data_IF_364567182283
#
_entry.id   IF_364567182283
#
_cell.length_a   1.000
_cell.length_b   1.000
_cell.length_c   1.000
_cell.angle_alpha   90.00
_cell.angle_beta   90.00
_cell.angle_gamma   90.00
#
_symmetry.space_group_name_H-M   'P 1'
#
loop_
_entity.id
_entity.type
_entity.pdbx_description
1 polymer ?
#
# COMPACT_ATOMS: atom_id res chain seq x y z
N UNK A 1 15.75 -25.16 -30.60
CA UNK A 1 17.19 -25.80 -30.37
C UNK A 1 18.21 -25.84 -29.09
N UNK A 2 18.18 -26.38 -28.52
CA UNK A 2 18.82 -26.75 -26.71
C UNK A 2 20.62 -26.85 -27.42
N UNK A 3 20.89 -25.77 -27.19
CA UNK A 3 22.79 -25.24 -27.09
C UNK A 3 23.38 -25.20 -26.14
N UNK A 4 24.32 -25.49 -25.30
CA UNK A 4 24.83 -25.80 -24.52
C UNK A 4 24.19 -26.56 -23.30
N UNK A 5 23.79 -27.79 -23.38
CA UNK A 5 23.71 -28.99 -21.66
C UNK A 5 24.86 -29.45 -22.58
N UNK A 6 24.95 -29.67 -20.80
CA UNK A 6 26.42 -30.84 -20.47
C UNK A 6 25.83 -32.14 -20.90
N UNK A 7 26.51 -33.24 -21.35
CA UNK A 7 25.61 -34.31 -21.59
C UNK A 7 25.24 -35.18 -20.27
N UNK A 8 24.07 -35.35 -20.27
CA UNK A 8 22.69 -36.43 -19.44
C UNK A 8 23.67 -37.44 -19.01
N UNK A 9 24.53 -37.54 -17.35
CA UNK A 9 24.98 -38.27 -17.24
C UNK A 9 24.51 -39.48 -15.43
N UNK A 10 23.26 -38.75 -15.68
CA UNK A 10 22.61 -39.38 -14.42
C UNK A 10 21.25 -39.77 -14.91
N UNK A 11 20.21 -40.77 -14.40
CA UNK A 11 19.45 -41.61 -14.46
C UNK A 11 18.16 -40.82 -14.31
N UNK A 12 18.20 -39.36 -13.81
CA UNK A 12 16.85 -38.74 -13.81
C UNK A 12 15.99 -39.05 -14.67
N UNK A 13 14.93 -38.98 -14.79
CA UNK A 13 13.97 -39.00 -15.75
C UNK A 13 13.95 -38.15 -16.79
N UNK A 14 14.76 -37.57 -17.84
CA UNK A 14 14.94 -36.64 -19.14
C UNK A 14 13.99 -37.63 -20.11
N UNK A 15 12.55 -36.16 -20.11
CA UNK A 15 11.95 -37.51 -21.14
C UNK A 15 11.22 -35.99 -21.89
N UNK A 16 12.60 -34.82 -22.76
CA UNK A 16 12.23 -34.05 -22.80
C UNK A 16 11.35 -34.31 -24.23
N UNK A 17 10.39 -34.12 -24.50
CA UNK A 17 9.71 -33.29 -26.04
C UNK A 17 9.83 -32.12 -26.58
N UNK A 18 10.50 -32.13 -27.70
CA UNK A 18 10.35 -30.71 -28.42
C UNK A 18 8.99 -30.87 -29.53
N UNK A 19 8.23 -30.11 -29.27
CA UNK A 19 6.96 -29.49 -29.95
C UNK A 19 8.28 -28.32 -30.57
N UNK A 20 7.39 -27.86 -31.41
CA UNK A 20 8.09 -26.68 -32.36
C UNK A 20 8.12 -25.41 -31.22
N UNK A 21 8.98 -25.37 -30.30
CA UNK A 21 9.26 -23.75 -29.27
C UNK A 21 9.28 -24.42 -28.00
N UNK A 22 8.92 -25.38 -27.40
CA UNK A 22 8.65 -26.06 -25.76
C UNK A 22 9.09 -27.13 -25.74
N UNK A 23 9.62 -27.10 -24.27
CA UNK A 23 10.66 -27.89 -23.77
C UNK A 23 8.95 -28.66 -22.81
N UNK A 24 8.78 -29.66 -23.02
CA UNK A 24 7.65 -30.49 -22.35
C UNK A 24 8.39 -31.56 -21.18
N UNK A 25 7.52 -31.53 -19.71
CA UNK A 25 8.32 -31.79 -18.88
C UNK A 25 6.69 -32.89 -18.96
N UNK A 26 6.84 -34.42 -17.86
CA UNK A 26 5.76 -35.52 -18.39
C UNK A 26 4.97 -35.33 -17.08
N UNK A 27 3.66 -35.47 -17.22
CA UNK A 27 3.04 -35.72 -15.43
C UNK A 27 3.28 -36.11 -14.57
N UNK A 28 3.28 -36.02 -13.62
CA UNK A 28 4.11 -36.30 -12.06
C UNK A 28 5.10 -35.09 -11.41
N UNK A 29 5.49 -35.31 -10.81
CA UNK A 29 6.53 -34.91 -9.50
C UNK A 29 7.82 -34.56 -10.30
N UNK A 30 8.05 -33.60 -11.26
CA UNK A 30 9.11 -33.58 -12.16
C UNK A 30 10.37 -31.88 -11.54
N UNK A 31 11.73 -32.06 -12.15
CA UNK A 31 12.53 -31.42 -11.75
C UNK A 31 13.46 -31.05 -13.02
N UNK A 32 13.68 -29.39 -13.25
CA UNK A 32 14.24 -29.19 -14.15
C UNK A 32 15.25 -27.75 -13.32
N UNK A 33 17.07 -28.26 -13.90
CA UNK A 33 17.65 -27.36 -13.53
C UNK A 33 18.34 -27.06 -14.49
N UNK A 34 18.91 -25.68 -14.34
CA UNK A 34 19.73 -24.89 -15.46
C UNK A 34 20.41 -23.82 -15.23
N UNK A 35 21.78 -24.38 -15.07
CA UNK A 35 22.59 -23.84 -14.52
C UNK A 35 24.19 -23.02 -15.33
N UNK A 36 25.50 -22.98 -14.89
CA UNK A 36 26.17 -22.86 -15.92
C UNK A 36 26.88 -23.80 -16.27
N UNK A 37 27.33 -24.46 -17.32
CA UNK A 37 27.73 -25.30 -18.13
C UNK A 37 29.45 -25.19 -18.17
N UNK A 38 30.39 -25.96 -18.25
CA UNK A 38 31.43 -25.90 -18.58
C UNK A 38 31.73 -26.67 -19.84
N UNK A 39 32.34 -26.24 -20.75
CA UNK A 39 32.97 -26.69 -22.29
C UNK A 39 34.04 -26.67 -21.94
N UNK A 40 35.28 -27.77 -21.80
CA UNK A 40 36.40 -27.81 -22.06
C UNK A 40 37.00 -26.92 -21.04
N UNK A 41 36.71 -26.60 -20.09
CA UNK A 41 37.34 -25.64 -18.87
C UNK A 41 36.68 -24.21 -19.69
N UNK A 42 35.53 -23.80 -20.19
CA UNK A 42 35.25 -22.46 -21.07
C UNK A 42 33.93 -22.11 -19.87
N UNK A 43 33.70 -21.49 -18.75
CA UNK A 43 32.34 -21.31 -18.27
C UNK A 43 31.36 -20.75 -19.29
N UNK A 44 30.11 -21.25 -19.63
CA UNK A 44 29.31 -20.62 -20.53
C UNK A 44 27.80 -21.02 -20.11
N UNK A 45 26.72 -19.44 -20.21
CA UNK A 45 25.33 -19.55 -19.81
C UNK A 45 24.75 -20.62 -20.68
N UNK A 46 23.71 -21.38 -20.48
CA UNK A 46 23.08 -22.22 -21.09
C UNK A 46 22.33 -20.92 -22.18
N UNK A 47 21.69 -21.04 -23.94
CA UNK A 47 20.57 -20.35 -24.25
C UNK A 47 19.31 -21.47 -24.61
N UNK A 48 18.21 -21.43 -23.97
CA UNK A 48 16.99 -22.22 -24.61
C UNK A 48 16.51 -21.44 -25.64
N UNK A 49 16.27 -21.28 -26.56
CA UNK A 49 15.04 -20.49 -27.50
C UNK A 49 14.12 -21.38 -27.56
N UNK A 50 13.63 -22.07 -26.46
CA UNK A 50 12.12 -22.51 -25.99
C UNK A 50 11.87 -22.17 -24.88
N UNK A 51 10.05 -22.66 -24.64
CA UNK A 51 9.35 -21.91 -23.70
C UNK A 51 9.36 -24.28 -22.23
N UNK A 52 9.53 -23.64 -21.30
CA UNK A 52 9.21 -24.53 -20.19
C UNK A 52 7.95 -24.77 -19.87
N UNK A 53 7.06 -26.21 -20.38
CA UNK A 53 6.10 -26.46 -19.40
C UNK A 53 6.17 -27.83 -18.75
N UNK A 54 6.20 -27.87 -17.30
CA UNK A 54 6.57 -28.94 -16.08
C UNK A 54 4.91 -29.74 -16.77
N UNK A 55 4.22 -29.53 -16.37
CA UNK A 55 2.66 -30.15 -16.94
C UNK A 55 1.59 -30.41 -15.75
N UNK A 56 1.90 -31.44 -14.89
CA UNK A 56 0.80 -31.52 -13.86
C UNK A 56 1.25 -32.66 -12.74
N UNK A 57 1.24 -32.68 -12.09
CA UNK A 57 2.45 -32.83 -10.50
C UNK A 57 2.95 -32.08 -9.48
N UNK A 58 3.81 -32.13 -8.56
CA UNK A 58 4.35 -30.61 -7.89
C UNK A 58 5.90 -30.92 -8.34
N UNK A 59 6.14 -29.77 -9.10
CA UNK A 59 7.18 -29.89 -10.42
C UNK A 59 8.66 -28.35 -9.36
N UNK A 60 9.08 -28.89 -9.74
CA UNK A 60 10.74 -28.07 -8.89
C UNK A 60 11.07 -27.33 -10.25
N UNK A 61 11.58 -26.15 -10.99
CA UNK A 61 12.17 -25.58 -11.83
C UNK A 61 13.06 -24.60 -10.99
N UNK A 62 14.16 -24.73 -11.85
CA UNK A 62 15.65 -24.09 -10.97
C UNK A 62 16.64 -23.48 -12.33
N UNK A 63 16.59 -22.21 -12.65
CA UNK A 63 17.14 -21.48 -12.82
C UNK A 63 18.51 -20.49 -12.76
N UNK A 64 19.39 -20.24 -12.61
CA UNK A 64 20.66 -19.86 -12.53
C UNK A 64 21.67 -19.30 -13.39
N UNK A 65 21.66 -19.63 -14.53
CA UNK A 65 22.19 -18.69 -15.14
C UNK A 65 21.53 -19.20 -16.79
N UNK A 66 21.93 -18.05 -17.48
CA UNK A 66 21.34 -18.59 -19.06
C UNK A 66 19.71 -17.68 -19.26
N UNK A 67 19.21 -18.28 -20.50
CA UNK A 67 18.17 -17.66 -21.31
C UNK A 67 17.24 -18.80 -21.52
N UNK A 68 15.93 -18.76 -21.01
CA UNK A 68 14.85 -19.26 -21.49
C UNK A 68 13.71 -18.23 -22.30
N UNK A 69 13.04 -18.78 -22.74
CA UNK A 69 11.86 -17.74 -23.35
C UNK A 69 10.87 -17.92 -22.09
N UNK A 70 9.34 -18.44 -22.08
CA UNK A 70 8.70 -18.75 -21.49
C UNK A 70 8.56 -19.90 -20.01
N UNK A 71 7.96 -19.85 -19.04
CA UNK A 71 8.16 -20.94 -18.21
C UNK A 71 6.71 -20.86 -17.49
N UNK A 72 6.08 -22.08 -17.56
CA UNK A 72 4.25 -22.71 -17.17
C UNK A 72 4.95 -23.81 -16.44
N UNK A 73 4.45 -24.01 -15.14
CA UNK A 73 4.50 -25.20 -13.90
C UNK A 73 2.94 -25.72 -14.06
N UNK A 74 2.34 -25.54 -14.36
CA UNK A 74 1.15 -26.35 -14.56
C UNK A 74 -0.20 -26.47 -13.60
N UNK A 75 -0.11 -27.34 -13.76
CA UNK A 75 -1.65 -28.48 -12.54
C UNK A 75 -0.59 -28.85 -11.27
N UNK A 76 -0.16 -28.06 -10.59
CA UNK A 76 0.53 -28.55 -9.16
C UNK A 76 0.55 -27.54 -7.85
N UNK A 77 1.40 -28.78 -7.11
CA UNK A 77 1.77 -27.95 -6.41
C UNK A 77 3.40 -27.26 -6.25
N UNK A 78 3.78 -26.53 -7.05
CA UNK A 78 4.97 -26.27 -7.89
C UNK A 78 5.67 -25.42 -7.17
N UNK A 79 7.02 -25.44 -7.59
CA UNK A 79 8.11 -24.51 -7.49
C UNK A 79 8.81 -24.00 -8.45
N UNK A 80 9.43 -22.30 -8.55
CA UNK A 80 10.44 -21.54 -9.21
C UNK A 80 11.36 -20.81 -8.37
N UNK A 81 12.78 -20.98 -9.01
CA UNK A 81 13.89 -20.18 -8.40
C UNK A 81 14.28 -20.05 -9.40
N UNK A 82 14.71 -18.32 -9.65
CA UNK A 82 15.62 -18.05 -11.04
C UNK A 82 16.52 -16.69 -10.32
N UNK A 83 17.31 -16.84 -10.66
CA UNK A 83 18.78 -16.12 -10.01
C UNK A 83 19.58 -15.90 -11.02
N UNK A 84 20.70 -15.38 -10.65
CA UNK A 84 22.03 -15.09 -11.25
C UNK A 84 21.94 -14.01 -12.35
N UNK A 85 23.08 -13.06 -11.99
CA UNK A 85 23.04 -11.69 -12.82
C UNK A 85 23.11 -12.01 -14.43
N UNK A 86 23.36 -12.50 -14.39
CA UNK A 86 23.33 -13.22 -16.52
C UNK A 86 21.44 -13.90 -16.72
N UNK A 87 21.07 -14.14 -16.03
CA UNK A 87 19.94 -14.62 -16.41
C UNK A 87 18.91 -13.99 -17.16
N UNK A 88 18.34 -14.61 -18.01
CA UNK A 88 17.26 -14.09 -18.46
C UNK A 88 15.62 -14.80 -18.81
N UNK A 89 14.56 -14.81 -18.05
CA UNK A 89 13.25 -15.66 -18.56
C UNK A 89 12.41 -14.54 -18.85
N UNK A 90 11.71 -14.98 -19.99
CA UNK A 90 10.63 -14.31 -20.39
C UNK A 90 9.36 -14.82 -19.38
N UNK A 91 8.24 -14.76 -19.29
CA UNK A 91 6.84 -15.20 -18.83
C UNK A 91 6.75 -16.13 -18.00
N UNK A 92 6.65 -16.00 -16.42
CA UNK A 92 6.40 -17.18 -15.20
C UNK A 92 4.85 -17.64 -15.33
N UNK A 93 4.29 -18.21 -15.16
CA UNK A 93 2.85 -18.42 -14.65
C UNK A 93 3.10 -20.04 -13.42
N UNK A 94 2.23 -19.89 -12.47
CA UNK A 94 2.38 -20.87 -11.82
C UNK A 94 1.51 -22.17 -12.46
N UNK A 95 0.37 -21.44 -12.87
CA UNK A 95 -0.80 -22.62 -13.10
C UNK A 95 -2.08 -22.59 -12.32
N UNK A 96 -2.42 -23.99 -11.69
CA UNK A 96 -3.62 -24.46 -10.59
C UNK A 96 -2.46 -25.16 -9.69
N UNK A 97 -2.93 -24.41 -8.73
CA UNK A 97 -2.55 -25.00 -7.09
C UNK A 97 -1.51 -23.81 -6.51
N UNK A 98 -1.07 -24.28 -4.99
CA UNK A 98 -0.63 -23.05 -4.55
C UNK A 98 0.94 -22.89 -5.11
N UNK A 99 1.44 -22.41 -5.52
CA UNK A 99 2.41 -22.05 -6.20
C UNK A 99 3.98 -21.04 -5.22
N UNK A 100 5.04 -21.75 -5.47
CA UNK A 100 6.32 -20.97 -4.94
C UNK A 100 7.06 -20.20 -6.29
N UNK A 101 7.30 -19.03 -6.31
CA UNK A 101 7.97 -18.36 -7.49
C UNK A 101 8.96 -17.54 -6.36
N UNK A 102 10.36 -17.92 -6.89
CA UNK A 102 11.24 -16.61 -6.31
C UNK A 102 12.24 -16.24 -6.82
N UNK A 103 12.38 -15.20 -6.84
CA UNK A 103 13.03 -14.22 -8.12
C UNK A 103 14.24 -13.31 -7.58
N UNK A 104 15.52 -13.69 -8.16
CA UNK A 104 16.58 -12.57 -7.37
C UNK A 104 17.43 -13.03 -6.23
N UNK A 105 16.86 -13.95 -5.40
CA UNK A 105 17.41 -14.50 -4.36
C UNK A 105 18.05 -15.93 -4.36
N UNK A 106 19.33 -15.69 -3.60
CA UNK A 106 20.18 -17.00 -3.67
C UNK A 106 20.28 -17.28 -2.29
N UNK A 107 19.86 -18.33 -1.58
CA UNK A 107 20.57 -18.65 -0.50
C UNK A 107 21.39 -20.35 -0.52
N UNK A 108 22.56 -19.90 0.40
CA UNK A 108 23.68 -20.72 0.45
C UNK A 108 24.14 -20.92 1.78
N UNK A 109 24.81 -21.56 2.26
CA UNK A 109 25.15 -21.84 3.37
C UNK A 109 25.71 -20.93 4.23
N UNK A 110 26.33 -19.71 3.46
CA UNK A 110 26.74 -18.27 3.64
C UNK A 110 25.69 -17.41 4.28
N UNK A 111 24.97 -17.83 3.71
CA UNK A 111 23.60 -16.99 3.93
C UNK A 111 22.90 -16.06 2.93
N UNK A 112 22.20 -15.36 2.99
CA UNK A 112 21.16 -14.63 1.25
C UNK A 112 21.72 -14.05 0.46
N UNK A 113 21.64 -14.15 -0.84
CA UNK A 113 22.45 -13.48 -1.95
C UNK A 113 21.78 -13.01 -2.76
N UNK A 114 21.48 -12.20 -3.03
CA UNK A 114 20.38 -11.04 -4.09
C UNK A 114 21.11 -10.88 -5.36
N UNK A 115 20.46 -11.21 -6.60
CA UNK A 115 20.99 -11.17 -7.81
C UNK A 115 20.36 -10.38 -8.37
N UNK A 116 20.71 -10.03 -10.02
CA UNK A 116 19.92 -9.26 -11.14
C UNK A 116 19.59 -10.17 -12.56
N UNK A 117 18.84 -11.36 -11.90
CA UNK A 117 18.41 -11.89 -13.26
C UNK A 117 16.76 -10.41 -13.82
N UNK A 118 16.86 -10.88 -15.27
CA UNK A 118 15.89 -10.54 -16.20
C UNK A 118 14.07 -11.58 -16.10
N UNK A 119 13.05 -10.87 -15.74
CA UNK A 119 11.93 -11.73 -15.90
C UNK A 119 11.04 -10.82 -16.48
N UNK A 120 9.98 -11.71 -17.27
CA UNK A 120 8.71 -10.80 -18.01
C UNK A 120 7.82 -11.08 -17.04
N UNK A 121 6.35 -11.24 -17.12
CA UNK A 121 5.63 -10.86 -16.22
C UNK A 121 6.01 -12.20 -15.35
N UNK A 122 5.38 -12.24 -14.47
CA UNK A 122 5.19 -13.28 -13.32
C UNK A 122 2.97 -13.35 -12.63
N UNK A 123 3.02 -14.71 -13.35
CA UNK A 123 1.47 -14.50 -13.14
C UNK A 123 1.63 -16.02 -11.84
N UNK A 124 0.83 -15.60 -10.27
CA UNK A 124 0.41 -16.57 -9.83
C UNK A 124 -0.03 -17.82 -10.22
N UNK A 125 -1.38 -17.43 -10.44
CA UNK A 125 -2.25 -18.38 -11.49
C UNK A 125 -3.77 -18.78 -10.48
N UNK A 126 -3.97 -19.55 -10.45
CA UNK A 126 -4.74 -20.26 -9.67
C UNK A 126 -4.63 -20.65 -8.74
N UNK A 127 -4.98 -20.42 -7.61
CA UNK A 127 -4.36 -21.08 -5.97
C UNK A 127 -3.72 -19.77 -5.00
N UNK A 128 -3.47 -20.27 -3.83
CA UNK A 128 -2.76 -19.64 -2.55
C UNK A 128 -1.13 -19.35 -3.10
N UNK A 129 -0.89 -18.75 -3.85
CA UNK A 129 0.94 -18.45 -4.28
C UNK A 129 1.14 -17.68 -3.74
N UNK A 130 2.47 -18.01 -3.73
CA UNK A 130 3.77 -16.97 -2.93
C UNK A 130 4.86 -16.36 -3.46
N UNK A 131 4.88 -14.95 -4.21
CA UNK A 131 5.58 -14.70 -5.28
C UNK A 131 6.79 -13.89 -4.58
N UNK A 132 7.92 -14.01 -4.21
CA UNK A 132 8.65 -13.29 -3.27
C UNK A 132 9.95 -12.85 -5.13
N UNK A 133 10.40 -11.94 -4.75
CA UNK A 133 11.39 -10.76 -5.72
C UNK A 133 12.36 -9.95 -4.90
N UNK A 134 13.67 -10.83 -4.79
CA UNK A 134 14.62 -9.87 -3.48
C UNK A 134 15.73 -9.43 -5.11
N UNK A 135 15.62 -9.39 -6.24
CA UNK A 135 16.16 -8.16 -6.56
C UNK A 135 16.42 -8.74 -8.70
N UNK A 136 16.59 -8.43 -9.33
CA UNK A 136 16.34 -7.84 -10.48
C UNK A 136 15.21 -6.85 -11.33
N UNK A 137 15.23 -7.33 -12.64
CA UNK A 137 14.15 -6.10 -13.39
C UNK A 137 13.15 -7.35 -13.86
N UNK A 138 11.54 -7.38 -13.67
CA UNK A 138 11.02 -7.72 -13.48
C UNK A 138 9.86 -7.16 -14.63
N UNK A 139 8.67 -7.49 -15.65
CA UNK A 139 8.22 -6.43 -15.92
C UNK A 139 6.55 -6.42 -15.33
N UNK A 140 5.89 -7.64 -14.84
CA UNK A 140 4.89 -7.39 -14.34
C UNK A 140 4.80 -8.11 -12.91
N UNK A 141 3.74 -8.18 -11.86
CA UNK A 141 3.41 -9.40 -11.16
C UNK A 141 1.88 -9.13 -10.92
N UNK A 142 1.14 -10.22 -11.13
CA UNK A 142 -0.26 -11.20 -11.33
C UNK A 142 -0.17 -12.38 -10.24
N UNK A 143 -1.38 -11.77 -9.25
CA UNK A 143 -1.03 -12.66 -8.05
C UNK A 143 -1.98 -13.45 -8.75
N UNK A 144 -3.07 -13.39 -9.28
CA UNK A 144 -3.79 -14.24 -10.15
C UNK A 144 -5.40 -14.89 -9.09
N UNK A 145 -5.73 -15.54 -8.95
CA UNK A 145 -6.90 -15.99 -8.25
C UNK A 145 -6.57 -17.10 -6.77
N UNK A 146 -6.67 -16.07 -6.40
CA UNK A 146 -6.58 -17.02 -4.54
C UNK A 146 -6.47 -16.37 -3.68
N UNK A 147 -6.00 -16.67 -2.53
CA UNK A 147 -5.20 -15.93 -1.44
C UNK A 147 -3.97 -16.03 -1.44
N UNK A 148 -3.31 -15.03 -2.16
CA UNK A 148 -1.44 -14.95 -2.49
C UNK A 148 -0.96 -14.32 -1.60
N UNK A 149 0.43 -13.82 -1.95
CA UNK A 149 1.50 -13.53 -1.56
C UNK A 149 2.66 -12.82 -1.80
N UNK A 150 2.58 -11.74 -2.12
CA UNK A 150 3.69 -11.06 -2.71
C UNK A 150 4.80 -10.04 -2.29
N UNK A 151 6.11 -11.11 -2.31
CA UNK A 151 6.73 -9.92 -1.22
C UNK A 151 7.96 -9.69 -2.54
N UNK A 152 7.97 -7.86 -2.14
CA UNK A 152 8.66 -7.51 -3.16
C UNK A 152 9.83 -6.47 -2.24
N UNK A 153 11.29 -6.90 -2.62
CA UNK A 153 12.16 -6.90 -1.39
C UNK A 153 13.81 -6.21 -2.05
N UNK A 154 15.05 -6.04 -1.47
CA UNK A 154 16.66 -5.59 -1.93
C UNK A 154 16.50 -4.52 -2.94
N UNK A 155 17.01 -4.68 -3.96
CA UNK A 155 16.98 -3.25 -5.29
C UNK A 155 16.07 -3.98 -6.22
N UNK A 156 14.99 -4.40 -6.19
CA UNK A 156 14.35 -5.53 -7.32
C UNK A 156 13.55 -3.71 -8.15
N UNK A 157 13.52 -4.34 -9.49
CA UNK A 157 12.86 -2.95 -10.22
C UNK A 157 11.80 -3.57 -10.85
N UNK A 158 10.34 -3.65 -10.19
CA UNK A 158 8.70 -3.94 -11.39
C UNK A 158 8.90 -3.25 -12.24
N UNK A 159 8.71 -3.08 -13.96
CA UNK A 159 8.85 -1.46 -14.60
C UNK A 159 7.41 -1.42 -14.95
N UNK A 160 6.25 -2.34 -14.66
CA UNK A 160 4.71 -1.87 -14.55
C UNK A 160 4.41 -2.07 -13.10
N UNK A 161 2.86 -2.71 -13.46
CA UNK A 161 2.21 -2.47 -12.06
C UNK A 161 2.28 -4.22 -11.24
N UNK A 162 1.95 -4.32 -10.06
CA UNK A 162 1.53 -5.32 -9.27
C UNK A 162 -0.11 -5.44 -9.34
N UNK A 163 -0.42 -6.83 -9.21
CA UNK A 163 -2.16 -6.98 -9.39
C UNK A 163 -2.02 -8.03 -8.47
N UNK A 164 -3.26 -7.88 -6.92
CA UNK A 164 -3.69 -9.13 -6.67
C UNK A 164 -4.58 -9.80 -6.89
N UNK A 165 -5.33 -8.97 -8.30
CA UNK A 165 -6.39 -9.80 -8.65
C UNK A 165 -7.50 -10.60 -7.52
N UNK A 166 -8.11 -11.91 -7.50
CA UNK A 166 -9.12 -12.15 -7.16
C UNK A 166 -8.78 -12.95 -5.52
N UNK A 167 -9.22 -12.61 -4.33
CA UNK A 167 -9.26 -13.25 -3.62
C UNK A 167 -8.47 -12.18 -2.13
N UNK A 168 -8.17 -13.12 -1.19
CA UNK A 168 -7.87 -11.81 -0.17
C UNK A 168 -5.93 -11.68 -0.14
N UNK A 169 -5.29 -11.07 -0.85
CA UNK A 169 -4.00 -10.84 -0.95
C UNK A 169 -3.23 -10.22 -0.27
N UNK A 170 -2.23 -10.81 0.23
CA UNK A 170 -0.93 -9.71 0.77
C UNK A 170 0.44 -9.34 0.11
N UNK A 171 0.17 -7.87 -0.44
CA UNK A 171 1.20 -7.04 -1.19
C UNK A 171 2.50 -6.57 -0.12
N UNK A 172 3.49 -6.89 -0.16
CA UNK A 172 4.43 -5.88 0.76
C UNK A 172 5.78 -5.65 -0.09
N UNK A 173 5.85 -4.10 0.08
CA UNK A 173 7.27 -4.16 -1.08
C UNK A 173 8.50 -3.01 0.30
N UNK A 174 9.93 -3.62 0.29
CA UNK A 174 10.51 -3.18 1.07
C UNK A 174 12.29 -2.95 0.27
N UNK A 175 12.52 -2.41 1.63
CA UNK A 175 14.11 -2.20 1.32
C UNK A 175 14.32 -1.25 0.28
N UNK A 176 14.75 -1.42 -1.53
CA UNK A 176 15.14 -0.48 -2.20
C UNK A 176 14.34 -0.58 -3.36
N UNK A 177 13.50 -1.34 -3.47
CA UNK A 177 12.66 -1.48 -4.61
C UNK A 177 11.96 -0.22 -5.04
N UNK A 178 11.77 -0.40 -6.41
CA UNK A 178 10.92 0.30 -7.58
C UNK A 178 10.04 -0.45 -8.31
N UNK A 179 9.14 -0.18 -7.88
CA UNK A 179 7.64 0.10 -8.88
C UNK A 179 7.04 1.25 -10.06
N UNK A 180 7.37 0.51 -11.42
CA UNK A 180 7.27 1.79 -11.97
C UNK A 180 5.94 2.08 -12.32
N UNK A 181 4.53 1.21 -11.59
CA UNK A 181 3.39 1.61 -11.74
C UNK A 181 2.76 1.41 -10.45
N UNK A 182 1.53 1.18 -10.55
CA UNK A 182 1.08 1.09 -9.62
C UNK A 182 0.64 -0.49 -8.67
N UNK A 183 -0.24 -0.43 -7.46
CA UNK A 183 -0.34 -1.79 -7.07
C UNK A 183 -2.14 -1.55 -6.85
N UNK A 184 -2.31 -2.46 -7.24
CA UNK A 184 -3.73 -2.86 -7.30
C UNK A 184 -4.25 -4.60 -6.48
N UNK A 185 -5.11 -3.90 -5.13
CA UNK A 185 -5.78 -5.09 -4.18
C UNK A 185 -6.93 -5.96 -5.25
N UNK A 186 -8.03 -5.14 -5.85
CA UNK A 186 -8.77 -5.64 -6.71
C UNK A 186 -9.68 -6.77 -5.48
N UNK A 187 -10.39 -7.81 -6.25
CA UNK A 187 -11.78 -8.70 -5.80
C UNK A 187 -11.01 -9.10 -4.55
N UNK A 188 -11.55 -8.07 -3.56
CA UNK A 188 -10.74 -8.98 -1.80
C UNK A 188 -10.76 -8.53 -0.53
N UNK A 189 -10.33 -8.67 0.32
CA UNK A 189 -10.24 -8.15 1.43
C UNK A 189 -8.48 -7.94 1.43
N UNK A 190 -7.92 -7.13 1.06
CA UNK A 190 -6.53 -7.20 0.62
C UNK A 190 -5.55 -6.39 1.92
N UNK A 191 -4.04 -6.91 1.64
CA UNK A 191 -3.35 -6.04 2.63
C UNK A 191 -2.28 -5.83 1.82
N UNK A 192 -1.88 -4.28 1.68
CA UNK A 192 -0.87 -3.68 0.98
C UNK A 192 -0.18 -3.25 2.22
N UNK A 193 1.37 -3.51 2.25
CA UNK A 193 2.24 -3.28 3.24
C UNK A 193 3.46 -2.76 2.81
N UNK A 194 3.62 -1.46 2.74
CA UNK A 194 5.11 -0.24 2.33
C UNK A 194 5.83 -0.49 3.44
N UNK A 195 6.97 -1.10 3.83
CA UNK A 195 8.12 -0.69 4.97
C UNK A 195 9.24 -0.27 3.92
N UNK A 196 9.69 0.04 2.57
CA UNK A 196 10.47 0.63 2.28
C UNK A 196 10.07 0.89 0.23
N UNK A 197 11.26 1.13 -0.15
CA UNK A 197 11.06 1.01 -1.59
C UNK A 197 10.91 2.50 -2.19
N UNK A 198 10.18 2.59 -3.34
CA UNK A 198 9.11 3.51 -3.90
C UNK A 198 8.31 3.17 -5.09
N UNK A 199 6.65 3.37 -4.85
CA UNK A 199 5.77 2.97 -6.08
C UNK A 199 5.40 3.97 -6.95
N UNK A 200 5.66 3.97 -7.90
CA UNK A 200 5.46 5.08 -9.35
C UNK A 200 6.77 5.27 -9.10
N UNK A 201 6.73 6.56 -10.15
CA UNK A 201 7.50 7.11 -10.55
C UNK A 201 7.38 8.95 -10.13
N UNK A 202 8.60 10.10 -10.44
CA UNK A 202 7.72 10.85 -10.79
C UNK A 202 7.60 11.51 -11.78
N UNK A 203 7.45 10.48 -13.30
CA UNK A 203 7.30 11.04 -14.56
C UNK A 203 5.12 10.36 -14.73
N UNK A 204 5.53 9.35 -14.12
CA UNK A 204 4.29 8.59 -14.19
C UNK A 204 3.67 8.09 -12.62
N UNK A 205 3.12 8.54 -11.77
CA UNK A 205 2.77 8.76 -10.35
C UNK A 205 2.45 7.35 -9.77
N UNK A 206 2.37 6.62 -9.39
CA UNK A 206 1.64 5.10 -8.83
C UNK A 206 0.88 5.48 -7.81
N UNK A 207 0.04 4.86 -8.04
CA UNK A 207 -1.17 5.05 -6.76
C UNK A 207 -1.30 3.41 -5.94
N UNK A 208 -2.10 2.89 -4.83
CA UNK A 208 -1.89 2.02 -4.03
C UNK A 208 -3.92 2.31 -4.49
N UNK A 209 -4.41 1.18 -4.89
CA UNK A 209 -5.67 1.14 -4.85
C UNK A 209 -6.63 -0.18 -4.56
N UNK A 210 -6.83 -0.16 -3.65
CA UNK A 210 -7.09 -1.02 -2.76
C UNK A 210 -8.65 -1.64 -3.31
N UNK A 211 -9.59 -1.38 -4.14
CA UNK A 211 -10.34 -1.30 -4.66
C UNK A 211 -11.93 -1.60 -4.07
N UNK A 212 -12.44 -2.96 -4.21
CA UNK A 212 -13.53 -3.11 -3.08
C UNK A 212 -13.10 -4.18 -2.06
N UNK A 213 -13.75 -4.11 -0.65
CA UNK A 213 -12.89 -4.56 0.36
C UNK A 213 -12.29 -4.26 1.85
N UNK A 214 -12.52 -5.63 2.92
CA UNK A 214 -12.31 -4.61 4.02
C UNK A 214 -10.98 -5.08 3.93
N UNK A 215 -10.23 -3.52 3.33
CA UNK A 215 -8.93 -3.46 2.99
C UNK A 215 -7.87 -3.00 4.16
N UNK A 216 -6.68 -3.42 4.03
CA UNK A 216 -5.89 -3.03 4.89
C UNK A 216 -4.49 -2.56 4.29
N UNK A 217 -4.32 -1.11 4.72
CA UNK A 217 -2.89 -0.28 3.86
C UNK A 217 -2.22 -0.22 5.49
N UNK A 218 -0.83 -0.45 5.11
CA UNK A 218 -0.18 -0.35 6.47
C UNK A 218 1.30 0.43 5.93
N UNK A 219 1.81 1.61 6.31
CA UNK A 219 2.93 2.23 5.84
C UNK A 219 4.09 2.23 7.11
N UNK A 220 5.22 2.04 7.41
CA UNK A 220 6.33 2.45 8.24
C UNK A 220 7.57 2.99 7.29
N UNK A 221 7.65 3.40 6.04
CA UNK A 221 8.79 3.58 5.52
C UNK A 221 8.39 3.60 4.03
N UNK A 222 9.43 4.08 3.01
CA UNK A 222 9.13 4.20 1.44
C UNK A 222 8.07 4.76 0.79
N UNK A 223 8.10 5.45 -0.41
CA UNK A 223 7.60 6.42 -1.20
C UNK A 223 6.07 5.89 -2.14
N UNK A 224 5.25 6.19 -1.60
CA UNK A 224 4.22 6.32 -2.49
C UNK A 224 4.25 7.71 -3.64
N UNK A 225 4.16 7.52 -4.58
CA UNK A 225 4.27 8.65 -5.81
C UNK A 225 3.05 9.64 -6.22
N UNK A 226 2.00 8.79 -6.37
CA UNK A 226 0.54 8.92 -5.94
C UNK A 226 -0.63 9.20 -4.42
N UNK A 227 -1.70 8.52 -4.91
CA UNK A 227 -2.15 8.56 -3.54
C UNK A 227 -2.77 6.94 -3.44
N UNK A 228 -3.49 7.01 -2.08
CA UNK A 228 -3.96 5.66 -1.82
C UNK A 228 -5.69 5.49 -1.69
N UNK A 229 -6.15 4.61 -2.56
CA UNK A 229 -7.39 4.66 -2.79
C UNK A 229 -8.04 3.47 -1.98
N UNK A 230 -8.86 3.17 -1.40
CA UNK A 230 -9.91 2.38 -0.67
C UNK A 230 -10.96 1.85 -0.90
N UNK A 231 -11.84 2.71 -2.69
CA UNK A 231 -12.98 2.38 -3.14
C UNK A 231 -14.56 2.40 -2.25
N UNK A 232 -14.41 0.90 -1.82
CA UNK A 232 -15.54 0.58 -0.77
C UNK A 232 -14.94 -0.28 0.19
N UNK A 233 -16.07 -0.72 1.02
CA UNK A 233 -15.53 -1.77 2.06
C UNK A 233 -14.93 -1.08 3.35
N UNK A 234 -15.08 -1.03 4.55
CA UNK A 234 -14.24 -1.03 5.97
C UNK A 234 -12.99 -0.83 5.88
N UNK A 235 -12.13 -0.27 5.63
CA UNK A 235 -10.73 -0.15 5.14
C UNK A 235 -9.86 0.42 6.17
N UNK A 236 -8.80 -0.10 6.63
CA UNK A 236 -7.76 -0.03 7.47
C UNK A 236 -6.93 0.83 6.93
N UNK A 237 -6.08 2.00 7.73
CA UNK A 237 -4.83 2.63 7.22
C UNK A 237 -3.95 2.75 8.63
N UNK A 238 -2.96 2.49 8.25
CA UNK A 238 -1.91 2.66 9.40
C UNK A 238 -0.48 3.63 8.97
N UNK A 239 -0.44 4.73 8.90
CA UNK A 239 0.58 5.46 8.62
C UNK A 239 1.74 5.97 9.23
N UNK A 240 2.59 5.06 10.18
CA UNK A 240 3.82 5.38 10.72
C UNK A 240 4.95 6.37 9.86
N UNK A 241 5.23 5.93 8.76
CA UNK A 241 6.53 6.75 8.63
C UNK A 241 6.39 6.90 7.00
N UNK A 242 7.61 7.20 6.14
CA UNK A 242 7.32 7.09 5.12
C UNK A 242 6.57 8.02 4.30
N UNK A 243 6.42 7.92 2.74
CA UNK A 243 5.55 9.58 2.09
C UNK A 243 4.52 8.89 1.30
N UNK A 244 3.90 9.49 1.25
CA UNK A 244 2.33 9.16 0.35
C UNK A 244 2.85 11.27 -0.31
N UNK A 245 2.91 10.75 -1.62
CA UNK A 245 2.92 12.77 -2.41
C UNK A 245 1.07 13.09 -2.28
N UNK A 246 0.16 11.67 -3.08
CA UNK A 246 -0.64 12.63 -2.90
C UNK A 246 -1.59 12.41 -1.43
N UNK A 247 -3.16 11.50 -1.55
CA UNK A 247 -3.70 11.62 -0.69
C UNK A 247 -3.93 10.21 -0.23
N UNK A 248 -4.85 10.08 0.77
CA UNK A 248 -5.42 8.80 1.39
C UNK A 248 -7.27 9.54 1.11
N UNK A 249 -7.80 8.25 0.19
CA UNK A 249 -8.80 8.12 0.00
C UNK A 249 -9.70 7.57 0.76
N UNK A 250 -10.53 7.33 1.69
CA UNK A 250 -11.04 6.08 2.47
C UNK A 250 -12.09 5.73 1.44
N UNK A 251 -13.19 6.00 0.99
CA UNK A 251 -13.77 5.04 0.04
C UNK A 251 -15.23 5.48 0.41
N UNK A 252 -15.79 4.31 0.68
CA UNK A 252 -16.99 3.91 1.17
C UNK A 252 -17.19 3.14 2.46
N UNK A 253 -18.10 3.25 3.13
CA UNK A 253 -18.85 2.58 4.60
C UNK A 253 -17.70 2.79 5.35
N UNK A 254 -17.85 2.23 6.62
CA UNK A 254 -16.47 2.65 7.78
C UNK A 254 -15.60 2.66 7.93
N UNK A 255 -14.94 3.45 8.02
CA UNK A 255 -13.44 3.25 7.59
C UNK A 255 -12.64 4.13 8.78
N UNK A 256 -11.12 3.33 8.99
CA UNK A 256 -10.18 4.03 9.79
C UNK A 256 -9.28 4.09 9.28
N UNK A 257 -8.69 5.70 9.62
CA UNK A 257 -7.29 6.57 9.02
C UNK A 257 -6.40 6.75 10.72
N UNK A 258 -5.07 6.08 10.96
CA UNK A 258 -4.23 6.40 11.63
C UNK A 258 -2.97 7.14 11.01
N UNK A 259 -2.93 7.88 11.86
CA UNK A 259 -1.27 8.95 11.52
C UNK A 259 -0.39 8.76 12.36
N UNK A 260 0.62 8.55 12.13
CA UNK A 260 1.68 8.60 13.62
C UNK A 260 3.18 9.10 13.04
N UNK A 261 4.21 9.27 14.13
CA UNK A 261 5.40 8.54 13.97
C UNK A 261 6.20 10.12 13.22
N UNK A 262 6.91 9.69 11.54
CA UNK A 262 7.35 10.84 10.41
C UNK A 262 6.15 10.36 9.54
N UNK A 263 5.30 9.89 9.78
CA UNK A 263 4.70 10.01 8.44
C UNK A 263 4.74 11.08 7.68
N UNK A 264 4.34 11.74 6.28
CA UNK A 264 4.59 12.74 5.65
C UNK A 264 3.03 12.05 4.47
N UNK A 265 1.82 12.94 4.73
CA UNK A 265 1.22 12.46 3.27
C UNK A 265 0.55 13.87 2.70
N UNK A 266 0.72 14.11 1.52
CA UNK A 266 0.53 15.23 0.72
C UNK A 266 -0.72 15.48 0.34
N UNK A 267 -1.05 15.63 -0.74
CA UNK A 267 -2.10 16.22 -1.71
C UNK A 267 -2.34 16.08 -3.02
N UNK A 268 -3.09 15.08 -3.31
CA UNK A 268 -3.68 15.10 -4.82
C UNK A 268 -4.18 16.19 -5.40
N UNK A 269 -3.98 16.76 -6.32
CA UNK A 269 -4.75 18.14 -6.70
C UNK A 269 -5.99 17.55 -7.00
N UNK A 270 -6.26 16.66 -7.61
CA UNK A 270 -7.28 16.21 -8.50
C UNK A 270 -7.42 16.74 -9.70
N UNK A 271 -8.40 16.09 -10.26
CA UNK A 271 -8.70 16.76 -11.89
C UNK A 271 -9.00 17.87 -11.70
N UNK A 272 -8.29 19.44 -11.79
CA UNK A 272 -8.75 20.37 -11.56
C UNK A 272 -7.84 21.16 -11.00
N UNK A 273 -7.07 20.47 -9.93
CA UNK A 273 -6.06 21.14 -8.86
C UNK A 273 -6.41 22.40 -7.98
N UNK A 274 -7.95 21.37 -7.67
CA UNK A 274 -8.66 21.78 -6.48
C UNK A 274 -8.33 21.05 -4.96
N UNK A 275 -8.10 19.57 -5.58
CA UNK A 275 -8.12 18.70 -4.20
C UNK A 275 -7.64 19.56 -2.92
N UNK A 276 -7.80 19.49 -1.92
CA UNK A 276 -7.30 20.26 -0.30
C UNK A 276 -6.80 19.27 0.64
N UNK A 277 -7.23 17.91 -0.26
CA UNK A 277 -7.39 17.00 0.93
C UNK A 277 -5.69 15.83 1.17
N UNK A 278 -5.55 16.04 2.59
CA UNK A 278 -4.29 14.63 2.20
C UNK A 278 -5.22 13.57 2.99
N UNK A 279 -6.44 13.54 3.76
CA UNK A 279 -6.80 12.12 3.95
C UNK A 279 -8.35 13.04 3.89
N UNK A 280 -9.19 12.09 3.16
CA UNK A 280 -10.56 11.81 2.68
C UNK A 280 -11.05 10.41 3.35
N UNK A 281 -11.69 10.82 4.35
CA UNK A 281 -12.42 9.54 4.76
C UNK A 281 -14.08 9.43 3.71
N UNK A 282 -14.21 10.10 3.35
CA UNK A 282 -15.68 9.85 3.06
C UNK A 282 -16.87 9.29 2.96
N UNK A 283 -17.37 8.36 2.35
CA UNK A 283 -19.02 7.77 2.89
C UNK A 283 -18.92 6.92 3.75
N UNK A 284 -19.17 7.33 5.25
CA UNK A 284 -19.18 5.98 6.67
C UNK A 284 -19.04 6.89 7.66
N UNK A 285 -19.37 5.69 8.94
CA UNK A 285 -19.20 6.55 10.20
C UNK A 285 -17.96 6.56 10.53
N UNK A 286 -16.79 7.11 9.86
CA UNK A 286 -15.48 7.03 9.66
C UNK A 286 -14.55 7.38 10.75
N UNK A 287 -13.94 6.93 11.38
CA UNK A 287 -12.43 7.55 12.25
C UNK A 287 -11.31 8.07 12.11
N UNK A 288 -10.55 8.91 12.18
CA UNK A 288 -9.32 9.41 12.10
C UNK A 288 -8.67 9.83 13.28
N UNK A 289 -7.58 9.07 13.76
CA UNK A 289 -6.54 9.13 14.44
C UNK A 289 -5.05 9.76 14.39
N UNK A 290 -4.60 11.18 14.95
CA UNK A 290 -3.34 11.41 14.67
C UNK A 290 -2.44 11.46 15.87
N UNK A 291 -1.07 11.20 15.94
CA UNK A 291 -0.70 11.17 16.85
C UNK A 291 0.81 11.77 16.64
N UNK A 292 1.24 11.69 15.12
CA UNK A 292 2.79 12.19 14.85
C UNK A 292 2.52 12.41 13.35
N UNK A 293 3.08 12.74 12.53
CA UNK A 293 3.58 13.33 11.15
C UNK A 293 3.30 14.63 10.88
N UNK A 294 3.09 14.47 9.62
CA UNK A 294 2.56 15.96 8.85
C UNK A 294 1.91 15.24 8.08
N UNK A 295 0.43 16.44 7.78
CA UNK A 295 -0.45 16.44 6.54
C UNK A 295 -0.20 17.67 5.78
N UNK A 296 0.18 18.02 4.68
CA UNK A 296 0.32 18.81 3.20
C UNK A 296 -1.22 19.96 3.23
N UNK A 297 -2.40 18.63 3.16
CA UNK A 297 -3.46 19.42 3.16
C UNK A 297 -4.03 19.16 4.44
N UNK A 298 -5.71 19.13 3.85
CA UNK A 298 -6.66 18.91 4.93
C UNK A 298 -6.80 17.30 5.51
N UNK A 299 -8.21 17.26 6.74
CA UNK A 299 -8.70 15.98 6.86
C UNK A 299 -10.49 16.37 6.61
N UNK A 300 -11.20 15.66 5.84
CA UNK A 300 -12.36 15.79 5.80
C UNK A 300 -13.27 14.68 6.03
N UNK A 301 -13.86 14.39 7.04
CA UNK A 301 -14.98 13.61 7.41
C UNK A 301 -15.45 12.81 6.22
N UNK A 302 -16.09 13.64 5.72
CA UNK A 302 -17.61 13.78 4.44
C UNK A 302 -18.98 13.43 4.77
N UNK A 303 -19.29 11.81 4.36
CA UNK A 303 -21.22 11.64 4.78
C UNK A 303 -21.10 10.89 6.17
N UNK A 304 -21.70 11.15 7.09
CA UNK A 304 -21.65 10.11 8.15
C UNK A 304 -21.43 10.42 9.68
N UNK A 305 -21.68 10.28 10.52
CA UNK A 305 -20.64 10.49 12.10
C UNK A 305 -19.55 9.96 12.21
N UNK A 306 -18.36 11.15 11.82
CA UNK A 306 -17.23 10.85 11.75
C UNK A 306 -16.48 11.34 13.59
N UNK A 307 -15.61 10.57 13.81
CA UNK A 307 -14.55 10.84 14.70
C UNK A 307 -13.38 11.15 14.82
N UNK A 308 -12.92 12.50 14.11
CA UNK A 308 -11.88 13.32 13.92
C UNK A 308 -11.25 13.48 15.37
N UNK A 309 -9.93 12.84 15.62
CA UNK A 309 -8.70 13.04 16.77
C UNK A 309 -7.66 13.45 16.56
N UNK A 310 -7.29 14.43 17.02
CA UNK A 310 -5.66 14.91 16.56
C UNK A 310 -5.02 15.34 17.95
N UNK A 311 -3.95 14.51 18.39
CA UNK A 311 -2.95 13.99 19.38
C UNK A 311 -1.59 14.61 19.65
N UNK A 312 -1.44 14.92 18.02
CA UNK A 312 0.21 15.55 17.85
C UNK A 312 0.19 15.50 16.36
N UNK A 313 1.17 16.03 15.85
CA UNK A 313 1.75 16.13 14.30
C UNK A 313 1.29 17.25 14.12
N UNK A 314 1.04 17.57 12.86
CA UNK A 314 1.35 19.20 11.83
C UNK A 314 0.39 18.79 10.77
N UNK A 315 -1.17 19.65 10.76
CA UNK A 315 -2.06 19.54 9.84
C UNK A 315 -2.03 20.80 8.95
N UNK A 316 -1.37 21.53 7.94
CA UNK A 316 -1.16 22.50 7.02
C UNK A 316 -2.53 22.99 6.84
N UNK A 317 -3.26 22.31 7.01
CA UNK A 317 -4.84 23.04 6.24
C UNK A 317 -5.61 22.99 7.15
N UNK A 318 -7.09 22.30 7.32
CA UNK A 318 -8.44 22.61 8.04
C UNK A 318 -8.85 21.05 8.71
N UNK A 319 -9.61 21.23 9.79
CA UNK A 319 -10.07 19.47 10.42
C UNK A 319 -11.91 19.82 9.38
N UNK A 320 -12.52 19.39 8.96
CA UNK A 320 -13.39 19.18 8.93
C UNK A 320 -14.61 17.67 8.84
N UNK A 321 -15.96 17.93 9.58
CA UNK A 321 -16.63 16.99 9.70
C UNK A 321 -17.76 16.35 8.46
N UNK A 322 -17.97 17.17 8.12
CA UNK A 322 -18.73 17.66 6.65
C UNK A 322 -20.36 17.38 7.10
N UNK A 323 -20.80 15.65 6.70
CA UNK A 323 -22.38 15.99 6.60
C UNK A 323 -22.37 14.51 7.37
N UNK A 324 -23.05 15.19 8.95
CA UNK A 324 -23.56 14.16 10.03
C UNK A 324 -23.79 15.17 11.25
N UNK A 325 -23.24 14.17 12.42
CA UNK A 325 -23.40 14.39 13.58
C UNK A 325 -21.92 13.88 14.58
N UNK A 326 -20.92 15.01 14.45
CA UNK A 326 -19.52 14.65 14.18
C UNK A 326 -18.69 15.14 15.29
N UNK A 327 -17.70 14.04 15.78
CA UNK A 327 -17.19 14.69 17.06
C UNK A 327 -15.48 14.82 16.78
N UNK A 328 -14.82 16.32 16.91
CA UNK A 328 -13.63 16.47 16.25
C UNK A 328 -13.32 16.62 18.00
N UNK A 329 -11.71 16.21 18.18
CA UNK A 329 -11.38 16.07 19.35
C UNK A 329 -9.68 16.59 19.40
N UNK A 330 -9.72 17.67 19.36
CA UNK A 330 -8.30 18.38 19.63
C UNK A 330 -7.44 18.27 21.10
N UNK A 331 -6.61 17.15 21.07
CA UNK A 331 -6.03 16.80 22.60
C UNK A 331 -4.60 17.88 22.03
N UNK A 332 -3.86 17.74 21.27
CA UNK A 332 -2.73 18.36 21.06
C UNK A 332 -2.49 18.39 19.46
N UNK A 333 -1.00 18.92 18.86
CA UNK A 333 -0.81 19.18 17.58
C UNK A 333 -0.86 20.51 17.43
N UNK A 334 -0.42 20.53 15.87
CA UNK A 334 -0.82 22.13 15.32
C UNK A 334 -1.48 22.02 13.96
N UNK A 335 -2.54 22.82 14.33
CA UNK A 335 -3.17 22.98 12.89
C UNK A 335 -3.45 24.28 12.22
N UNK A 336 -3.00 24.38 11.08
CA UNK A 336 -2.89 25.46 10.84
C UNK A 336 -4.09 26.57 10.28
N UNK A 337 -5.38 25.64 9.86
CA UNK A 337 -6.25 25.95 9.62
C UNK A 337 -7.65 26.04 10.66
N UNK A 338 -8.82 25.56 10.34
CA UNK A 338 -9.88 25.83 11.09
C UNK A 338 -10.49 24.55 11.56
N UNK A 339 -11.49 24.45 12.40
CA UNK A 339 -12.18 22.67 12.47
C UNK A 339 -13.33 23.92 12.52
N UNK A 340 -14.26 22.88 11.34
CA UNK A 340 -15.83 22.87 11.45
C UNK A 340 -16.19 21.48 11.36
N UNK A 341 -17.69 21.54 11.98
CA UNK A 341 -18.76 20.14 12.05
C UNK A 341 -19.16 20.53 10.56
N UNK A 342 -19.27 21.34 10.09
CA UNK A 342 -20.47 21.74 9.12
C UNK A 342 -21.98 21.45 9.29
N UNK A 343 -22.34 20.67 8.74
CA UNK A 343 -23.84 20.15 8.10
C UNK A 343 -24.11 18.67 9.65
N UNK A 344 -24.79 19.30 10.81
CA UNK A 344 -25.36 18.23 11.71
C UNK A 344 -25.22 19.29 12.98
N UNK A 345 -25.54 18.11 14.33
CA UNK A 345 -25.39 18.29 15.13
C UNK A 345 -23.85 18.12 15.96
N UNK A 346 -22.92 18.71 15.95
CA UNK A 346 -21.74 18.61 15.91
C UNK A 346 -21.14 18.64 17.82
N UNK A 347 -19.53 17.92 18.15
CA UNK A 347 -19.50 18.10 19.37
C UNK A 347 -17.76 18.40 19.03
N UNK A 348 -17.24 19.27 19.15
CA UNK A 348 -16.12 19.89 19.31
C UNK A 348 -15.35 19.86 20.37
N UNK A 349 -14.33 19.04 20.98
CA UNK A 349 -13.71 19.48 22.35
C UNK A 349 -12.28 19.33 21.75
N UNK A 350 -12.02 20.81 22.51
CA UNK A 350 -10.67 21.59 22.63
C UNK A 350 -10.08 21.03 23.97
N UNK A 351 -9.03 20.25 24.38
CA UNK A 351 -8.14 20.48 25.31
C UNK A 351 -7.03 20.23 25.35
N UNK A 352 -6.11 20.36 24.00
CA UNK A 352 -4.50 21.18 23.96
C UNK A 352 -4.54 21.06 22.44
N UNK A 353 -3.56 21.63 22.27
CA UNK A 353 -2.94 21.48 20.55
C UNK A 353 -3.00 23.30 20.18
N UNK A 354 -2.97 23.74 18.82
CA UNK A 354 -2.81 25.12 18.43
C UNK A 354 -3.68 24.79 17.12
N UNK A 355 -4.50 26.16 17.13
CA UNK A 355 -6.20 25.73 16.24
C UNK A 355 -5.50 27.55 15.51
N UNK A 356 -4.55 27.44 14.07
CA UNK A 356 -4.53 28.78 13.60
C UNK A 356 -5.42 29.36 13.04
N UNK A 357 -7.07 28.92 13.00
CA UNK A 357 -8.09 29.50 12.59
C UNK A 357 -8.99 29.68 13.58
N UNK A 358 -10.21 30.27 12.97
CA UNK A 358 -11.19 29.55 14.29
C UNK A 358 -12.07 28.59 14.50
N UNK A 359 -12.56 28.01 15.15
CA UNK A 359 -13.43 26.85 15.29
C UNK A 359 -15.04 27.22 14.93
N UNK A 360 -15.70 26.64 14.10
CA UNK A 360 -17.12 26.17 13.81
C UNK A 360 -17.87 25.15 14.17
N UNK A 361 -19.06 25.34 14.81
CA UNK A 361 -19.77 24.13 14.87
C UNK A 361 -20.90 23.74 12.90
N UNK A 362 -21.72 25.20 12.52
CA UNK A 362 -21.74 24.83 11.36
C UNK A 362 -23.39 24.91 11.43
N UNK A 363 -24.48 24.01 10.64
CA UNK A 363 -25.43 23.58 10.22
C UNK A 363 -25.92 23.35 10.96
N UNK A 364 -26.43 23.05 12.66
CA UNK A 364 -27.00 22.24 13.32
C UNK A 364 -27.02 22.92 14.82
N UNK A 365 -27.55 22.22 15.69
CA UNK A 365 -26.80 22.49 16.98
C UNK A 365 -25.66 21.88 17.67
N UNK A 366 -24.86 22.72 17.74
CA UNK A 366 -23.28 22.42 17.94
C UNK A 366 -22.93 22.77 19.04
N UNK A 367 -22.13 21.53 19.77
CA UNK A 367 -21.76 21.97 21.00
C UNK A 367 -19.99 21.99 20.59
N UNK A 368 -19.53 23.17 21.57
CA UNK A 368 -18.17 23.61 21.55
C UNK A 368 -17.37 23.87 22.94
N UNK A 369 -16.52 22.23 23.22
CA UNK A 369 -15.69 22.49 24.48
C UNK A 369 -14.30 22.83 24.55
N UNK A 370 -14.23 24.40 25.30
CA UNK A 370 -12.71 24.12 25.39
C UNK A 370 -12.28 23.98 26.70
N UNK A 371 -11.33 23.50 26.71
CA UNK A 371 -10.25 22.73 28.42
C UNK A 371 -8.81 23.15 27.91
N UNK A 372 -8.78 23.66 27.25
CA UNK A 372 -7.21 23.91 27.01
C UNK A 372 -6.70 23.92 25.79
N UNK A 373 -5.41 24.53 25.35
CA UNK A 373 -4.75 24.75 23.61
C UNK A 373 -5.26 25.97 23.54
N UNK A 374 -4.39 26.72 22.70
CA UNK A 374 -5.17 27.76 21.78
C UNK A 374 -5.61 27.78 20.88
N UNK A 375 -6.71 28.59 20.22
CA UNK A 375 -7.62 28.86 19.03
C UNK A 375 -6.93 30.46 18.66
N UNK A 376 -6.96 30.81 17.37
CA UNK A 376 -5.79 31.77 17.01
C UNK A 376 -7.75 32.72 16.97
N UNK A 377 -8.33 32.50 16.30
CA UNK A 377 -9.33 32.71 15.34
C UNK A 377 -10.83 32.62 16.95
N UNK A 378 -11.83 32.34 16.45
CA UNK A 378 -13.19 32.86 17.38
C UNK A 378 -13.38 31.64 17.10
N UNK A 379 -14.68 31.25 17.63
CA UNK A 379 -16.09 29.98 18.23
C UNK A 379 -16.79 30.63 18.07
N UNK A 380 -17.58 29.99 16.78
CA UNK A 380 -18.56 29.84 16.33
C UNK A 380 -20.10 29.02 16.09
N UNK A 381 -20.79 29.02 17.64
CA UNK A 381 -21.46 27.65 17.90
C UNK A 381 -22.71 27.93 19.09
N UNK A 382 -23.77 26.97 18.30
CA UNK A 382 -25.14 27.00 19.85
C UNK A 382 -24.64 27.13 21.22
N UNK A 383 -23.67 25.96 21.16
CA UNK A 383 -23.39 25.52 22.69
C UNK A 383 -22.11 25.79 23.11
N UNK A 384 -21.76 26.45 23.73
CA UNK A 384 -20.16 26.84 24.24
C UNK A 384 -19.74 27.12 25.57
N UNK A 385 -18.89 25.70 25.89
CA UNK A 385 -18.40 25.68 27.22
C UNK A 385 -16.78 25.58 27.14
N UNK A 386 -16.48 27.02 28.27
CA UNK A 386 -14.84 27.58 28.42
C UNK A 386 -14.74 27.03 29.85
N UNK A 387 -13.50 26.36 29.59
CA UNK A 387 -12.98 25.77 31.30
C UNK A 387 -11.35 26.12 31.61
N UNK A 388 -11.04 26.57 30.27
CA UNK A 388 -9.16 26.64 29.92
C UNK A 388 -8.93 27.43 28.80
N UNK A 389 -7.68 27.38 28.03
CA UNK A 389 -7.00 27.09 26.56
C UNK A 389 -7.09 29.03 26.45
N UNK A 390 -6.85 29.43 25.44
CA UNK A 390 -6.58 30.83 24.75
C UNK A 390 -7.50 30.86 23.73
N UNK A 391 -8.33 32.17 23.76
CA UNK A 391 -8.89 32.17 21.98
C UNK A 391 -9.05 33.40 21.97
N UNK A 392 -8.68 33.72 20.13
CA UNK A 392 -7.73 35.41 20.30
C UNK A 392 -9.06 36.05 19.44
N UNK A 393 -10.12 35.36 19.06
CA UNK A 393 -11.62 35.97 18.14
C UNK A 393 -12.80 36.10 19.47
N UNK A 394 -13.80 36.54 18.88
CA UNK A 394 -14.80 36.50 19.03
C UNK A 394 -15.67 35.12 19.36
N UNK A 395 -16.77 35.25 20.65
CA UNK A 395 -17.89 33.79 20.49
C UNK A 395 -18.99 34.18 19.76
N UNK A 396 -19.47 33.79 18.85
CA UNK A 396 -20.36 33.87 18.23
C UNK A 396 -21.94 32.82 18.19
N UNK A 397 -22.75 32.62 17.22
CA UNK A 397 -23.91 31.59 17.22
C UNK A 397 -24.49 31.08 18.49
N UNK A 398 -24.24 31.73 19.37
CA UNK A 398 -24.75 31.55 20.86
C UNK A 398 -26.66 31.26 20.83
N UNK A 399 -27.02 30.20 21.38
CA UNK A 399 -28.64 29.87 21.61
C UNK A 399 -28.59 30.77 22.88
N UNK A 400 -29.63 30.72 23.55
CA UNK A 400 -30.39 31.48 24.47
C UNK A 400 -30.02 30.99 25.93
N UNK A 401 -29.18 31.21 27.12
CA UNK A 401 -28.53 30.65 27.95
C UNK A 401 -27.51 29.68 27.62
N UNK A 402 -26.80 29.31 26.51
CA UNK A 402 -25.57 28.37 26.20
C UNK A 402 -24.53 28.62 26.02
N UNK A 403 -24.13 29.51 26.70
CA UNK A 403 -22.38 29.79 26.95
C UNK A 403 -22.27 29.82 28.76
N UNK A 404 -21.19 28.85 28.81
CA UNK A 404 -20.99 28.64 30.34
C UNK A 404 -19.31 28.37 30.26
N UNK A 405 -19.11 29.68 31.16
CA UNK A 405 -17.77 29.73 31.85
C UNK A 405 -17.06 29.43 32.77
N UNK A 406 -16.55 28.58 33.35
CA UNK A 406 -16.44 28.03 34.58
C UNK A 406 -14.83 27.74 34.96
N UNK A 407 -14.41 28.10 35.94
CA UNK A 407 -12.64 27.84 36.01
C UNK A 407 -11.69 28.90 35.91
N UNK A 408 -12.17 29.68 35.08
CA UNK A 408 -10.99 30.46 34.86
C UNK A 408 -10.08 31.38 35.67
N UNK A 409 -9.09 31.62 35.54
CA UNK A 409 -8.48 32.77 36.86
C UNK A 409 -8.90 34.06 35.65
N UNK A 410 -9.12 34.96 36.60
CA UNK A 410 -9.21 36.37 35.87
C UNK A 410 -9.63 36.43 34.27
N UNK A 411 -10.41 37.24 34.41
CA UNK A 411 -11.17 37.54 32.88
C UNK A 411 -10.57 39.32 32.81
N UNK A 412 -9.69 39.06 31.95
CA UNK A 412 -9.22 40.90 31.67
C UNK A 412 -9.44 41.25 30.70
#
# INVERSE_FOLDING_TARGET
VISGLPPVTSSATTSLQSAEGTLELFGGNDRFEMSYGDLSGDPFAPNVDANLDAGAGDDTVIIQAGSIHDIDLGDGVDSVVISGSGTQVGNVTGGIGDDLISVGILEVEEGVFFSEPIVGIISGGEGGDTITIGGGNVEAVDAGAGDDQVSIGGNTAIELDIDGEAGNDTITVSGNATIGGSIFGNDGNDTVNIDGGTVGTTISPGIVDLAGGADIFNMTAGHVTGSVFGEGGGNTYTVSGGTVDGSIYAGSQDDSVSISGNASVGIDPGEGGEGTDSVGLEDGDDTFDMTGGTLAGAVSGGAGNDVITLRGGTINSFLEGNDGNDQILVSGGVLAGEVTGDVGDDLIVISGGAIGSSVSGGAGFDNVSVTGGTITGGIDAEHVHLSGGTIGGNITGLGPDTLVIDGIGAVD
#
